data_IF_995640669987
#
_entry.id   IF_995640669987
#
_cell.length_a   1.000
_cell.length_b   1.000
_cell.length_c   1.000
_cell.angle_alpha   90.00
_cell.angle_beta   90.00
_cell.angle_gamma   90.00
#
_symmetry.space_group_name_H-M   'P 1'
#
loop_
_entity.id
_entity.type
_entity.pdbx_description
1 polymer ?
#
# COMPACT_ATOMS: atom_id res chain seq x y z
N UNK A 1 -60.86 -41.12 72.24
CA UNK A 1 -59.82 -40.68 72.72
C UNK A 1 -58.17 -41.03 71.18
N UNK A 2 -58.04 -39.92 70.63
CA UNK A 2 -57.06 -39.99 69.43
C UNK A 2 -55.58 -40.34 69.86
N UNK A 3 -54.56 -41.45 69.91
CA UNK A 3 -53.11 -41.04 70.03
C UNK A 3 -52.53 -41.31 68.68
N UNK A 4 -51.61 -40.48 68.87
CA UNK A 4 -50.70 -39.44 68.11
C UNK A 4 -49.86 -40.46 66.57
N UNK A 5 -50.00 -40.26 65.56
CA UNK A 5 -49.39 -40.99 64.70
C UNK A 5 -47.94 -39.68 64.01
N UNK A 6 -46.94 -40.07 64.70
CA UNK A 6 -45.88 -38.61 64.25
C UNK A 6 -45.21 -38.50 63.11
N UNK A 7 -45.22 -37.43 62.82
CA UNK A 7 -44.95 -37.12 61.35
C UNK A 7 -43.62 -37.59 61.41
N UNK A 8 -43.17 -38.33 59.77
CA UNK A 8 -41.92 -38.74 59.40
C UNK A 8 -40.94 -37.49 59.20
N UNK A 9 -39.44 -37.77 59.94
CA UNK A 9 -38.89 -36.68 59.42
C UNK A 9 -38.16 -37.03 58.34
N UNK A 10 -38.23 -37.12 57.23
CA UNK A 10 -37.01 -37.16 56.03
C UNK A 10 -35.92 -35.83 56.33
N UNK A 11 -34.66 -36.69 56.83
CA UNK A 11 -33.71 -36.46 57.02
C UNK A 11 -33.14 -35.51 55.31
N UNK A 12 -33.03 -34.27 54.47
CA UNK A 12 -32.18 -34.02 53.77
C UNK A 12 -31.17 -34.12 54.37
N UNK A 13 -30.10 -34.77 53.16
CA UNK A 13 -28.65 -35.03 53.47
C UNK A 13 -28.03 -33.95 52.69
N UNK A 14 -27.25 -32.77 53.02
CA UNK A 14 -26.89 -31.99 51.38
C UNK A 14 -25.75 -32.61 50.98
N UNK A 15 -25.80 -32.81 49.61
CA UNK A 15 -24.51 -33.01 48.71
C UNK A 15 -23.14 -32.28 49.50
N UNK A 16 -22.70 -33.08 50.03
CA UNK A 16 -21.01 -32.87 50.14
C UNK A 16 -20.68 -31.66 49.05
N UNK A 17 -20.64 -30.68 49.41
CA UNK A 17 -19.42 -29.78 48.45
C UNK A 17 -18.04 -30.02 48.67
N UNK A 18 -17.49 -30.44 47.78
CA UNK A 18 -15.82 -30.73 47.24
C UNK A 18 -15.20 -29.30 47.18
N UNK A 19 -14.63 -28.79 48.33
CA UNK A 19 -13.79 -27.80 48.40
C UNK A 19 -12.50 -28.26 47.69
N UNK A 20 -12.40 -27.48 46.60
CA UNK A 20 -10.49 -28.25 46.60
C UNK A 20 -9.58 -27.59 47.55
N UNK A 21 -8.68 -29.17 47.45
CA UNK A 21 -7.62 -29.25 48.59
C UNK A 21 -6.41 -28.40 47.86
N UNK A 22 -6.00 -27.74 49.33
CA UNK A 22 -4.94 -26.22 48.88
C UNK A 22 -4.34 -26.83 48.02
N UNK A 23 -3.55 -27.91 47.61
CA UNK A 23 -2.72 -28.48 46.69
C UNK A 23 -3.48 -28.04 45.29
N UNK A 24 -4.44 -28.45 45.45
CA UNK A 24 -5.27 -28.23 43.66
C UNK A 24 -5.33 -26.53 43.74
N UNK A 25 -5.63 -25.78 44.87
CA UNK A 25 -5.59 -24.45 44.80
C UNK A 25 -4.23 -23.58 44.69
N UNK A 26 -3.00 -24.14 44.85
CA UNK A 26 -2.07 -23.59 44.55
C UNK A 26 -1.31 -23.95 42.96
N UNK A 27 -2.20 -25.56 42.61
CA UNK A 27 -1.58 -25.78 40.64
C UNK A 27 -2.78 -24.94 39.72
N UNK A 28 -3.72 -24.74 40.71
CA UNK A 28 -4.68 -23.98 39.74
C UNK A 28 -3.79 -22.11 39.41
N UNK A 29 -3.49 -21.69 40.29
CA UNK A 29 -2.78 -20.40 40.44
C UNK A 29 -1.63 -20.52 39.84
N UNK A 30 -0.80 -21.37 40.24
CA UNK A 30 0.28 -21.25 39.08
C UNK A 30 0.19 -21.62 37.06
N UNK A 31 -0.49 -22.32 37.35
CA UNK A 31 -0.84 -22.59 35.83
C UNK A 31 -1.37 -21.28 35.09
N UNK A 32 -2.46 -20.50 36.16
CA UNK A 32 -3.17 -19.14 35.60
C UNK A 32 -1.97 -18.33 35.55
N UNK A 33 -0.73 -18.26 36.52
CA UNK A 33 0.62 -17.10 36.30
C UNK A 33 1.16 -17.63 34.61
N UNK A 34 1.50 -18.88 34.81
CA UNK A 34 2.30 -19.30 33.65
C UNK A 34 1.78 -19.66 32.01
N UNK A 35 0.13 -18.90 32.59
CA UNK A 35 -0.66 -18.72 30.94
C UNK A 35 -0.35 -17.28 30.93
N UNK A 36 -0.99 -16.34 32.00
CA UNK A 36 -0.46 -15.11 31.68
C UNK A 36 0.83 -14.63 31.71
N UNK A 37 1.93 -15.50 32.10
CA UNK A 37 3.52 -15.25 31.17
C UNK A 37 3.36 -15.51 29.76
N UNK A 38 2.86 -16.63 29.32
CA UNK A 38 2.67 -17.19 28.10
C UNK A 38 2.01 -16.00 27.29
N UNK A 39 1.24 -15.76 27.65
CA UNK A 39 0.55 -14.38 26.70
C UNK A 39 0.57 -12.84 27.01
N UNK A 40 1.77 -12.79 27.86
CA UNK A 40 2.07 -11.35 28.28
C UNK A 40 3.70 -11.62 27.44
N UNK A 41 4.08 -12.95 27.01
CA UNK A 41 5.48 -12.98 26.15
C UNK A 41 5.06 -13.23 24.79
N UNK A 42 4.38 -13.70 24.57
CA UNK A 42 3.11 -13.70 23.33
C UNK A 42 3.15 -12.15 22.67
N UNK A 43 2.03 -11.44 23.54
CA UNK A 43 1.77 -10.05 23.24
C UNK A 43 3.19 -9.62 22.76
N UNK A 44 4.09 -9.33 23.65
CA UNK A 44 4.92 -8.42 23.69
C UNK A 44 5.86 -8.57 22.58
N UNK A 45 5.78 -9.82 21.98
CA UNK A 45 6.33 -10.19 21.16
C UNK A 45 5.57 -9.86 19.57
N UNK A 46 4.44 -9.95 19.59
CA UNK A 46 4.15 -9.32 18.49
C UNK A 46 3.84 -7.59 18.42
N UNK A 47 3.83 -7.08 20.09
CA UNK A 47 4.08 -5.85 19.66
C UNK A 47 5.58 -5.09 18.95
N UNK A 48 6.45 -5.99 19.07
CA UNK A 48 8.17 -5.22 18.86
C UNK A 48 7.79 -5.68 17.59
N UNK A 49 7.21 -7.07 16.49
CA UNK A 49 7.16 -6.90 15.68
C UNK A 49 6.50 -6.11 14.86
N UNK A 50 5.34 -5.46 15.17
CA UNK A 50 4.74 -4.56 14.31
C UNK A 50 5.51 -2.84 14.85
N UNK A 51 5.98 -2.88 15.42
CA UNK A 51 6.31 -1.12 16.09
C UNK A 51 7.88 -1.34 14.78
N UNK A 52 8.35 -2.27 14.30
CA UNK A 52 9.46 -2.09 13.19
C UNK A 52 8.50 -1.95 11.85
N UNK A 53 7.73 -2.05 11.86
CA UNK A 53 7.02 -1.72 10.59
C UNK A 53 6.86 -0.31 10.50
N UNK A 54 7.35 0.39 11.89
CA UNK A 54 6.21 1.93 11.61
C UNK A 54 7.32 3.00 11.24
N UNK A 55 8.66 2.58 10.68
CA UNK A 55 9.27 3.65 10.58
C UNK A 55 9.09 4.57 9.37
N UNK A 56 8.56 5.90 9.07
CA UNK A 56 8.12 6.60 7.89
C UNK A 56 9.08 6.69 7.25
N UNK A 57 10.25 6.83 7.17
CA UNK A 57 11.51 6.94 6.30
C UNK A 57 12.11 5.47 6.20
N UNK A 58 11.37 4.03 6.81
CA UNK A 58 11.52 3.20 6.91
C UNK A 58 13.54 2.05 7.60
N UNK A 59 14.07 3.28 7.93
CA UNK A 59 14.86 2.71 8.96
C UNK A 59 15.22 3.72 10.18
N UNK A 60 16.21 3.20 11.08
CA UNK A 60 16.29 3.58 12.29
C UNK A 60 18.27 4.02 12.08
N UNK A 61 18.73 5.10 12.80
CA UNK A 61 19.92 5.36 12.60
C UNK A 61 20.96 4.13 13.41
N UNK A 62 20.49 3.26 14.19
CA UNK A 62 20.93 1.90 14.54
C UNK A 62 21.13 0.54 13.66
N UNK A 63 20.42 0.96 12.22
CA UNK A 63 20.65 0.30 10.93
C UNK A 63 21.98 0.24 10.26
N UNK A 64 22.58 1.87 10.37
CA UNK A 64 23.81 2.33 9.84
C UNK A 64 24.85 2.06 10.96
N UNK A 65 24.42 1.46 11.68
CA UNK A 65 25.26 1.24 13.06
C UNK A 65 26.68 -0.30 12.09
N UNK A 66 26.22 -0.63 11.48
CA UNK A 66 27.23 -1.77 11.25
C UNK A 66 26.78 -2.82 10.29
N UNK A 67 27.53 -3.40 9.42
CA UNK A 67 26.86 -3.93 7.56
C UNK A 67 26.38 -5.17 7.82
N UNK A 68 26.04 -5.86 8.99
CA UNK A 68 25.55 -6.91 9.36
C UNK A 68 23.91 -6.29 9.72
N UNK A 69 23.59 -5.10 9.75
CA UNK A 69 22.41 -4.42 10.27
C UNK A 69 21.81 -3.99 8.86
N UNK A 70 23.08 -3.07 8.57
CA UNK A 70 22.52 -2.65 6.88
C UNK A 70 22.03 -3.98 5.84
N UNK A 71 22.46 -4.92 5.84
CA UNK A 71 22.33 -6.40 5.11
C UNK A 71 20.71 -6.71 5.27
N UNK A 72 20.36 -6.69 6.82
CA UNK A 72 19.18 -7.08 7.85
C UNK A 72 18.18 -6.14 6.80
N UNK A 73 18.57 -5.04 7.01
CA UNK A 73 17.65 -4.17 6.57
C UNK A 73 17.33 -3.86 5.45
N UNK A 74 18.04 -4.53 4.01
CA UNK A 74 18.09 -4.57 3.20
C UNK A 74 17.37 -5.46 2.74
N UNK A 75 17.66 -7.00 3.52
CA UNK A 75 16.63 -8.16 3.26
C UNK A 75 15.10 -7.58 3.56
N UNK A 76 14.70 -6.96 4.30
CA UNK A 76 13.52 -6.74 4.81
C UNK A 76 12.94 -5.91 3.90
N UNK A 77 13.88 -4.50 3.30
CA UNK A 77 13.37 -3.90 2.30
C UNK A 77 13.06 -4.45 0.90
N UNK A 78 13.55 -5.65 0.38
CA UNK A 78 13.46 -6.55 -0.53
C UNK A 78 11.92 -7.03 -0.26
N UNK A 79 11.93 -7.53 1.21
CA UNK A 79 10.52 -8.57 1.13
C UNK A 79 9.74 -7.32 0.80
N UNK A 80 9.83 -6.26 1.43
CA UNK A 80 8.39 -5.33 1.72
C UNK A 80 7.73 -4.89 0.03
N UNK A 81 8.83 -4.72 -0.65
CA UNK A 81 8.97 -4.16 -1.87
C UNK A 81 8.89 -4.74 -3.20
N UNK A 82 8.75 -6.92 -2.23
CA UNK A 82 8.78 -7.65 -3.33
C UNK A 82 9.75 -7.57 -4.44
N UNK A 83 10.84 -7.40 -4.09
CA UNK A 83 12.28 -7.58 -4.96
C UNK A 83 12.90 -8.47 -5.05
N UNK A 84 13.26 -9.43 -5.80
CA UNK A 84 13.77 -10.35 -6.07
C UNK A 84 14.79 -10.30 -7.03
N UNK A 85 16.32 -10.87 -6.73
CA UNK A 85 17.22 -11.29 -7.91
C UNK A 85 17.73 -12.09 -7.57
N UNK A 86 17.60 -12.99 -9.27
CA UNK A 86 18.16 -14.23 -8.98
C UNK A 86 19.97 -14.54 -9.24
N UNK A 87 20.49 -13.12 -9.65
CA UNK A 87 21.92 -13.74 -9.61
C UNK A 87 22.68 -13.11 -8.95
N UNK A 88 23.78 -13.27 -7.76
CA UNK A 88 24.17 -12.75 -6.91
C UNK A 88 25.26 -11.53 -7.13
N UNK A 89 25.56 -11.77 -7.94
CA UNK A 89 26.41 -10.55 -8.61
C UNK A 89 25.56 -9.12 -8.60
N UNK A 90 24.29 -9.03 -9.22
CA UNK A 90 23.22 -8.26 -9.22
C UNK A 90 22.94 -7.71 -7.54
N UNK A 91 22.76 -8.90 -6.80
CA UNK A 91 22.09 -8.55 -5.99
C UNK A 91 23.18 -8.11 -5.25
N UNK A 92 24.75 -7.76 -4.84
CA UNK A 92 25.91 -7.16 -4.28
C UNK A 92 25.28 -6.09 -5.20
N UNK A 93 25.35 -5.58 -6.18
CA UNK A 93 25.40 -4.38 -7.12
C UNK A 93 24.02 -4.18 -6.28
N UNK A 94 23.26 -4.60 -6.58
CA UNK A 94 22.13 -3.53 -5.64
C UNK A 94 22.20 -3.28 -4.47
N UNK A 95 22.70 -4.00 -3.60
CA UNK A 95 23.21 -3.62 -1.96
C UNK A 95 24.02 -2.75 -1.91
N UNK A 96 25.08 -2.33 -2.52
CA UNK A 96 26.12 -1.54 -2.64
C UNK A 96 24.95 0.13 -2.80
N UNK A 97 24.58 0.20 -4.16
CA UNK A 97 23.36 1.05 -4.70
C UNK A 97 22.25 1.54 -3.29
N UNK A 98 21.72 0.54 -2.95
CA UNK A 98 20.81 0.93 -1.41
C UNK A 98 21.96 1.56 -0.34
N UNK A 99 23.09 1.18 0.07
CA UNK A 99 23.49 1.40 1.29
C UNK A 99 23.77 3.07 0.55
N UNK A 100 24.66 3.05 -0.89
CA UNK A 100 24.29 4.85 -1.67
C UNK A 100 23.45 5.72 -1.38
N UNK A 101 22.27 4.77 -1.28
CA UNK A 101 21.14 5.49 -1.77
C UNK A 101 20.58 5.85 -0.09
N UNK A 102 20.90 5.16 0.66
CA UNK A 102 20.27 5.50 2.20
C UNK A 102 21.48 6.32 2.69
N UNK A 103 22.79 6.53 2.68
CA UNK A 103 23.47 7.22 3.20
C UNK A 103 23.36 8.86 2.87
N UNK A 104 22.65 8.60 1.15
CA UNK A 104 22.22 9.86 0.61
C UNK A 104 20.88 10.21 1.18
N UNK A 105 19.93 9.70 1.71
CA UNK A 105 18.62 9.55 2.45
C UNK A 105 18.99 10.58 4.09
N UNK A 106 20.09 9.81 4.35
CA UNK A 106 20.13 10.02 6.04
C UNK A 106 20.91 11.65 6.16
N UNK A 107 21.61 12.12 5.82
CA UNK A 107 22.29 13.23 5.08
C UNK A 107 21.58 14.68 4.73
N UNK A 108 20.53 14.09 3.49
CA UNK A 108 20.14 15.07 3.27
C UNK A 108 18.44 15.43 4.17
N UNK A 109 18.03 14.47 4.87
CA UNK A 109 17.55 14.39 5.74
C UNK A 109 17.48 15.24 7.37
N UNK A 110 18.89 15.34 7.70
CA UNK A 110 19.54 16.76 8.62
C UNK A 110 19.61 17.90 8.05
N UNK A 111 19.90 18.11 6.97
CA UNK A 111 19.43 19.33 5.91
C UNK A 111 18.00 19.85 5.83
N UNK A 112 17.39 18.83 4.89
CA UNK A 112 15.97 19.28 4.59
C UNK A 112 14.98 20.08 5.14
N UNK A 113 14.73 21.02 4.90
CA UNK A 113 13.02 21.74 5.92
C UNK A 113 11.79 21.58 4.79
N UNK A 114 11.01 20.96 5.22
CA UNK A 114 9.60 21.03 4.52
C UNK A 114 10.04 19.90 3.85
N UNK A 115 10.47 18.89 3.57
CA UNK A 115 10.28 17.58 3.04
C UNK A 115 11.33 16.54 3.78
N UNK A 116 11.03 15.57 3.69
CA UNK A 116 11.88 13.96 3.87
C UNK A 116 11.70 13.13 2.79
N UNK A 117 13.18 12.34 2.09
CA UNK A 117 13.57 11.49 1.57
C UNK A 117 13.30 9.85 2.63
N UNK A 118 13.01 8.54 1.74
CA UNK A 118 12.54 7.69 2.83
C UNK A 118 13.03 6.65 1.43
N UNK A 119 13.14 5.58 2.05
CA UNK A 119 13.30 3.73 1.46
C UNK A 119 12.55 3.54 0.74
N UNK A 120 12.12 3.99 -0.69
CA UNK A 120 10.73 3.84 -1.26
C UNK A 120 11.22 2.69 -2.34
N UNK A 121 9.89 2.34 -2.99
CA UNK A 121 10.64 1.06 -4.22
C UNK A 121 11.59 1.24 -5.44
N UNK A 122 13.09 2.49 -5.57
CA UNK A 122 13.82 3.16 -6.14
C UNK A 122 14.76 2.77 -5.57
N UNK A 123 15.12 2.38 -3.86
CA UNK A 123 15.89 2.63 -3.06
C UNK A 123 17.59 1.56 -4.22
N UNK A 124 17.33 0.76 -4.35
CA UNK A 124 17.90 -0.19 -4.95
C UNK A 124 18.72 0.36 -6.39
N UNK A 125 17.78 1.78 -7.27
CA UNK A 125 18.48 2.21 -8.10
C UNK A 125 19.15 3.16 -8.45
N UNK A 126 20.45 3.40 -9.27
CA UNK A 126 21.12 4.64 -9.16
C UNK A 126 20.53 5.26 -9.99
N UNK A 127 20.54 6.92 -9.83
CA UNK A 127 19.89 8.18 -10.19
C UNK A 127 20.10 7.89 -11.54
N UNK A 128 20.33 7.49 -12.37
CA UNK A 128 20.73 7.08 -14.30
C UNK A 128 19.76 6.04 -14.46
N UNK A 129 19.97 5.25 -13.91
CA UNK A 129 18.90 4.08 -13.85
C UNK A 129 17.80 4.50 -13.92
N UNK A 130 17.18 5.01 -13.00
CA UNK A 130 15.93 5.77 -12.39
C UNK A 130 15.60 6.76 -13.25
N UNK A 131 16.20 7.82 -13.85
CA UNK A 131 15.65 8.26 -15.15
C UNK A 131 16.09 7.83 -16.42
N UNK A 132 16.54 6.83 -16.98
CA UNK A 132 16.38 5.86 -17.78
C UNK A 132 15.20 4.70 -17.64
N UNK A 133 14.55 4.55 -17.29
CA UNK A 133 13.39 3.42 -16.88
C UNK A 133 12.09 4.39 -16.52
N UNK A 134 12.22 5.45 -15.73
CA UNK A 134 11.06 6.00 -15.56
C UNK A 134 10.74 7.35 -15.77
N UNK A 135 11.94 8.07 -16.51
CA UNK A 135 11.42 9.52 -16.68
C UNK A 135 11.43 9.64 -18.17
N UNK A 136 11.20 8.39 -18.98
CA UNK A 136 10.69 8.43 -20.73
C UNK A 136 10.36 9.74 -21.26
N UNK A 137 9.20 10.18 -21.03
CA UNK A 137 8.35 11.23 -21.65
C UNK A 137 9.01 12.15 -22.45
N UNK A 138 9.31 12.25 -23.61
CA UNK A 138 9.40 13.10 -24.50
C UNK A 138 8.07 13.10 -25.28
N UNK A 139 7.68 14.36 -24.90
CA UNK A 139 6.55 15.08 -25.51
C UNK A 139 7.21 15.61 -27.18
N UNK A 140 6.49 14.69 -28.35
CA UNK A 140 6.76 15.54 -29.37
C UNK A 140 5.96 16.73 -28.98
N UNK A 141 6.76 17.89 -29.18
CA UNK A 141 6.32 19.28 -29.66
C UNK A 141 5.44 19.46 -30.69
N UNK A 142 4.46 18.51 -30.45
CA UNK A 142 3.02 18.89 -30.87
C UNK A 142 2.63 20.24 -31.14
N UNK A 143 2.63 20.72 -32.22
CA UNK A 143 2.33 22.49 -32.62
C UNK A 143 0.92 22.51 -32.01
N UNK A 144 0.38 22.94 -30.98
CA UNK A 144 -0.66 22.70 -30.32
C UNK A 144 -1.89 23.35 -31.96
N UNK A 145 -2.81 21.79 -32.57
CA UNK A 145 -3.35 22.15 -33.27
C UNK A 145 -4.17 23.35 -32.56
N UNK A 146 -4.67 24.42 -32.81
CA UNK A 146 -5.58 25.67 -31.63
C UNK A 146 -6.76 25.09 -32.12
N UNK A 147 -7.37 24.43 -30.86
CA UNK A 147 -8.64 24.22 -30.46
C UNK A 147 -9.28 25.82 -30.00
N UNK A 148 -10.05 26.30 -30.60
CA UNK A 148 -10.85 27.79 -30.49
C UNK A 148 -11.72 28.07 -29.67
N UNK A 149 -11.21 27.34 -28.19
CA UNK A 149 -11.84 27.67 -26.61
C UNK A 149 -10.43 28.47 -26.21
N UNK A 150 -10.35 29.96 -26.44
CA UNK A 150 -9.56 31.05 -25.83
C UNK A 150 -9.63 30.88 -24.13
N UNK A 151 -8.52 31.01 -24.05
CA UNK A 151 -8.43 30.88 -21.51
C UNK A 151 -9.23 32.00 -21.76
N UNK A 152 -10.27 32.21 -21.54
CA UNK A 152 -11.51 33.02 -21.01
C UNK A 152 -10.91 33.77 -18.98
N UNK A 153 -10.42 34.82 -19.42
CA UNK A 153 -9.97 35.37 -18.04
C UNK A 153 -10.93 35.83 -16.83
N UNK A 154 -11.33 34.82 -16.05
CA UNK A 154 -12.49 35.38 -14.98
C UNK A 154 -11.89 35.97 -13.75
N UNK A 155 -12.81 36.54 -13.11
CA UNK A 155 -12.73 37.33 -11.88
C UNK A 155 -12.10 36.04 -11.22
N UNK A 156 -11.11 35.80 -10.53
CA UNK A 156 -10.67 34.96 -9.22
C UNK A 156 -10.63 35.62 -8.12
N UNK A 157 -11.24 36.56 -7.57
CA UNK A 157 -11.90 37.10 -6.58
C UNK A 157 -12.08 36.41 -5.48
N UNK A 158 -12.98 35.41 -6.00
CA UNK A 158 -13.95 34.19 -5.07
C UNK A 158 -13.22 32.64 -4.87
N UNK A 159 -11.58 32.57 -5.26
CA UNK A 159 -11.31 31.44 -5.00
C UNK A 159 -11.55 30.32 -3.81
N UNK A 160 -11.39 28.90 -3.57
CA UNK A 160 -11.41 28.61 -2.54
C UNK A 160 -9.66 28.61 -1.56
N UNK A 161 -9.58 28.45 -1.14
CA UNK A 161 -8.61 28.55 -0.37
C UNK A 161 -7.06 27.25 -0.62
N UNK A 162 -8.26 26.26 -1.05
CA UNK A 162 -7.73 24.93 -1.10
C UNK A 162 -8.37 24.23 -2.39
N UNK A 163 -8.00 22.99 -3.22
CA UNK A 163 -8.72 22.38 -3.92
C UNK A 163 -8.02 21.30 -3.93
N UNK A 164 -9.32 19.68 -3.71
CA UNK A 164 -8.64 18.64 -3.77
C UNK A 164 -9.82 17.59 -4.38
N UNK A 165 -8.90 17.38 -6.00
CA UNK A 165 -10.08 16.84 -6.80
C UNK A 165 -10.24 15.31 -6.55
N UNK A 166 -9.42 14.57 -5.29
CA UNK A 166 -9.64 13.16 -4.79
C UNK A 166 -11.25 13.04 -4.36
N UNK A 167 -11.30 14.16 -3.63
CA UNK A 167 -12.64 14.26 -2.86
C UNK A 167 -13.95 15.01 -3.48
N UNK A 168 -13.79 15.39 -5.04
CA UNK A 168 -14.60 14.78 -5.88
C UNK A 168 -14.83 14.62 -6.97
N UNK A 169 -14.37 13.16 -6.56
CA UNK A 169 -14.44 11.66 -7.29
C UNK A 169 -13.88 12.55 -8.93
N UNK A 170 -12.84 13.31 -9.23
CA UNK A 170 -12.70 12.98 -10.06
C UNK A 170 -11.07 12.52 -10.79
N UNK A 171 -10.59 11.91 -9.65
CA UNK A 171 -9.16 11.08 -9.96
C UNK A 171 -9.20 10.09 -9.49
N UNK A 172 -8.84 8.90 -9.88
CA UNK A 172 -8.90 7.22 -10.24
C UNK A 172 -7.75 7.05 -9.37
N UNK A 173 -7.87 5.80 -8.79
CA UNK A 173 -6.75 5.66 -8.08
C UNK A 173 -5.41 5.49 -8.45
N UNK A 174 -4.09 5.48 -7.75
CA UNK A 174 -2.85 5.70 -8.28
C UNK A 174 -2.32 4.56 -8.87
N UNK A 175 -2.08 4.51 -9.58
CA UNK A 175 -1.58 3.67 -10.89
C UNK A 175 -0.01 3.47 -10.47
N UNK A 176 0.99 1.81 -10.98
CA UNK A 176 2.10 1.65 -11.68
C UNK A 176 2.16 2.11 -13.04
N UNK A 177 3.39 2.64 -13.39
CA UNK A 177 3.47 2.85 -14.66
C UNK A 177 4.69 1.61 -15.43
N UNK A 178 5.25 0.70 -14.54
CA UNK A 178 6.13 -0.41 -14.43
C UNK A 178 7.75 0.38 -15.21
N UNK A 179 8.21 -0.37 -16.10
CA UNK A 179 8.83 0.40 -17.09
C UNK A 179 8.58 0.53 -18.42
N UNK A 180 7.01 0.22 -18.41
CA UNK A 180 6.80 0.57 -19.68
C UNK A 180 6.81 2.30 -20.15
N UNK A 181 8.14 2.99 -19.81
CA UNK A 181 7.94 4.58 -19.66
C UNK A 181 8.35 4.77 -21.45
N UNK A 182 8.69 3.38 -22.43
CA UNK A 182 8.75 3.56 -23.34
C UNK A 182 6.93 3.97 -24.29
N UNK A 183 6.53 3.36 -23.73
CA UNK A 183 4.97 4.14 -24.48
C UNK A 183 3.89 4.83 -24.04
N UNK A 184 3.92 5.98 -25.23
CA UNK A 184 3.93 7.67 -25.23
C UNK A 184 2.39 8.03 -25.07
N UNK A 185 1.13 6.74 -25.14
CA UNK A 185 -0.26 7.43 -25.20
C UNK A 185 -1.19 7.52 -23.40
N UNK A 186 -0.33 6.63 -22.51
CA UNK A 186 -1.23 6.79 -21.32
C UNK A 186 -1.66 8.15 -20.34
N UNK A 187 -0.66 8.51 -20.10
CA UNK A 187 -0.23 9.39 -19.26
C UNK A 187 -1.26 10.92 -19.51
N UNK A 188 -0.88 11.45 -20.44
CA UNK A 188 -1.52 13.00 -20.72
C UNK A 188 -3.28 12.73 -20.75
N UNK A 189 -3.66 11.88 -22.23
CA UNK A 189 -4.83 11.72 -22.73
C UNK A 189 -5.71 11.52 -21.54
N UNK A 190 -5.24 10.83 -20.24
CA UNK A 190 -6.23 10.54 -19.18
C UNK A 190 -6.26 11.41 -18.25
N UNK A 191 -5.83 12.21 -18.43
CA UNK A 191 -5.64 13.14 -17.16
C UNK A 191 -6.62 14.96 -18.32
N UNK A 192 -6.69 14.70 -19.05
CA UNK A 192 -7.88 15.76 -19.44
C UNK A 192 -9.19 14.97 -20.43
N UNK A 193 -8.70 13.87 -20.55
CA UNK A 193 -11.00 12.63 -20.60
C UNK A 193 -11.45 12.76 -19.39
N UNK A 194 -10.72 12.69 -18.26
CA UNK A 194 -11.36 12.60 -16.82
C UNK A 194 -12.60 14.10 -16.84
N UNK A 195 -12.31 15.17 -17.07
CA UNK A 195 -13.10 16.18 -17.12
C UNK A 195 -14.46 15.91 -17.49
N UNK A 196 -14.57 15.16 -18.48
CA UNK A 196 -15.52 15.28 -19.56
C UNK A 196 -16.88 14.58 -19.21
N UNK A 197 -16.24 13.23 -19.29
CA UNK A 197 -17.23 12.04 -19.09
C UNK A 197 -16.65 10.90 -18.02
N UNK A 198 -17.65 10.73 -16.78
CA UNK A 198 -17.01 9.44 -16.11
C UNK A 198 -17.49 8.09 -16.04
N UNK A 199 -18.66 7.82 -17.21
CA UNK A 199 -19.19 6.77 -17.47
C UNK A 199 -18.94 5.92 -18.31
N UNK A 200 -17.96 5.99 -19.67
CA UNK A 200 -18.05 5.14 -20.50
C UNK A 200 -16.52 4.59 -20.21
N UNK A 201 -15.25 5.00 -19.18
CA UNK A 201 -14.27 4.58 -19.60
C UNK A 201 -13.96 3.22 -18.18
N UNK A 202 -14.18 2.70 -17.35
CA UNK A 202 -14.13 1.88 -16.59
C UNK A 202 -13.76 0.29 -17.14
N UNK A 203 -14.66 0.15 -18.44
CA UNK A 203 -14.58 -1.17 -19.00
C UNK A 203 -13.44 -1.30 -20.55
N UNK A 204 -12.60 -0.03 -20.39
CA UNK A 204 -12.09 0.52 -21.70
C UNK A 204 -10.85 0.09 -21.19
N UNK A 205 -10.18 0.12 -20.15
CA UNK A 205 -8.81 0.35 -19.68
C UNK A 205 -8.58 -1.46 -19.44
N UNK A 206 -9.56 -1.73 -18.78
CA UNK A 206 -9.22 -3.45 -18.39
C UNK A 206 -9.09 -4.22 -19.52
N UNK A 207 -10.02 -4.06 -20.52
CA UNK A 207 -9.91 -4.60 -22.24
C UNK A 207 -8.61 -4.55 -22.24
N UNK A 208 -8.07 -3.21 -22.25
CA UNK A 208 -6.87 -2.84 -22.97
C UNK A 208 -5.49 -3.94 -22.27
N UNK A 209 -5.54 -4.16 -20.62
CA UNK A 209 -4.63 -4.42 -19.69
C UNK A 209 -4.43 -6.06 -19.95
N UNK A 210 -5.74 -6.84 -20.25
CA UNK A 210 -5.99 -7.92 -20.73
C UNK A 210 -5.53 -8.65 -22.06
N UNK A 211 -5.34 -7.67 -22.78
CA UNK A 211 -5.72 -8.40 -24.51
C UNK A 211 -4.32 -8.17 -25.17
N UNK A 212 -3.28 -8.26 -24.61
CA UNK A 212 -1.65 -8.10 -25.63
C UNK A 212 -1.26 -9.97 -25.28
N UNK A 213 -1.53 -10.81 -26.03
CA UNK A 213 -1.41 -11.90 -25.56
C UNK A 213 -2.60 -12.55 -26.86
N UNK A 214 -2.12 -12.18 -27.69
CA UNK A 214 -3.34 -13.05 -28.90
C UNK A 214 -3.50 -11.92 -30.40
N UNK A 215 -3.18 -12.64 -30.99
CA UNK A 215 -2.85 -12.09 -32.79
C UNK A 215 -4.16 -11.56 -33.38
N UNK A 216 -4.11 -10.42 -33.50
CA UNK A 216 -5.41 -9.88 -34.48
C UNK A 216 -4.38 -8.79 -35.74
N UNK A 217 -4.40 -9.76 -36.77
CA UNK A 217 -4.22 -9.20 -38.65
C UNK A 217 -5.51 -8.89 -38.86
N UNK A 218 -5.69 -7.31 -39.93
CA UNK A 218 -6.58 -6.77 -40.04
C UNK A 218 -8.04 -6.88 -40.60
N UNK A 219 -8.97 -6.39 -40.39
CA UNK A 219 -10.18 -5.98 -41.24
C UNK A 219 -10.57 -4.20 -40.61
N UNK A 220 -10.05 -3.96 -42.12
CA UNK A 220 -10.03 -2.17 -42.80
C UNK A 220 -12.06 -2.17 -42.82
N UNK A 221 -12.11 -1.26 -42.64
CA UNK A 221 -13.22 -0.40 -43.60
C UNK A 221 -14.02 -0.76 -44.27
N UNK A 222 -15.27 -0.64 -43.21
CA UNK A 222 -16.64 -0.36 -43.90
C UNK A 222 -17.44 0.31 -42.68
N UNK A 223 -17.71 1.19 -42.47
CA UNK A 223 -19.27 2.09 -42.43
C UNK A 223 -18.77 3.31 -41.63
N UNK A 224 -18.40 4.24 -42.68
CA UNK A 224 -18.22 5.73 -42.27
C UNK A 224 -19.08 5.69 -43.64
N UNK A 225 -20.57 5.62 -43.89
CA UNK A 225 -21.61 6.56 -44.95
C UNK A 225 -23.03 6.20 -43.81
N UNK A 226 -23.57 7.65 -43.61
CA UNK A 226 -25.07 7.69 -43.79
C UNK A 226 -25.40 8.44 -42.86
N UNK A 227 -25.96 10.05 -43.31
CA UNK A 227 -26.33 10.94 -42.83
C UNK A 227 -26.57 11.40 -41.17
N UNK A 228 -26.11 12.49 -41.51
CA UNK A 228 -26.69 13.67 -41.08
C UNK A 228 -27.87 13.81 -41.99
N UNK A 229 -29.11 14.38 -41.01
CA UNK A 229 -30.74 14.84 -42.16
C UNK A 229 -31.31 15.28 -40.62
N UNK A 230 -31.44 16.83 -40.87
CA UNK A 230 -32.81 17.47 -40.17
C UNK A 230 -33.51 16.73 -39.71
N UNK A 231 -34.21 17.54 -38.39
CA UNK A 231 -35.89 17.81 -38.11
C UNK A 231 -35.57 17.73 -36.53
N UNK A 232 -35.72 18.82 -35.56
CA UNK A 232 -36.72 19.74 -35.72
C UNK A 232 -36.52 21.09 -35.25
#
# INVERSE_FOLDING_TARGET
>A
MPLFSKPKLTLYIPTIVKFPTLEQQIMAVSLLNISYFIFAVLFQGAYQALAHDFSIIGYSPDDLSSNERLHNLFVSWMSKHRKFYSDVEERLLRFEVFKDNLKHIDERNKQATGYWLGLNEFADLTHEEFRNKYLGLRVAQRKRAGSSEDFIDRDVSALPKSVDWRKKGAVTPVKNQGSCGKLKIGAILLRSLCHKHQAYWENMWDLLLQGVVGHFQPWLLSRASIRLSQET
#
